data_IF_051471434910
#
_entry.id   IF_051471434910
#
_cell.length_a   1.000
_cell.length_b   1.000
_cell.length_c   1.000
_cell.angle_alpha   90.00
_cell.angle_beta   90.00
_cell.angle_gamma   90.00
#
_symmetry.space_group_name_H-M   'P 1'
#
loop_
_entity.id
_entity.type
_entity.pdbx_description
1 polymer ?
#
# COMPACT_ATOMS: atom_id res chain seq x y z
N UNK A 1 1.96 -26.39 0.96
CA UNK A 1 3.89 -26.02 0.60
C UNK A 1 4.08 -26.26 1.89
N UNK A 2 5.36 -26.91 2.25
CA UNK A 2 6.06 -26.75 3.69
C UNK A 2 7.08 -25.16 3.96
N UNK A 3 7.35 -24.66 4.34
CA UNK A 3 8.51 -23.64 4.46
C UNK A 3 9.74 -24.11 4.15
N UNK A 4 10.01 -25.51 4.32
CA UNK A 4 11.22 -26.13 3.59
C UNK A 4 11.07 -26.48 2.01
N UNK A 5 10.21 -26.29 1.56
CA UNK A 5 9.86 -26.62 -0.21
C UNK A 5 10.07 -25.05 -0.51
N UNK A 6 10.00 -24.10 0.07
CA UNK A 6 9.90 -22.55 -0.11
C UNK A 6 11.64 -22.21 0.24
N UNK A 7 11.94 -22.41 0.72
CA UNK A 7 13.84 -22.15 1.18
C UNK A 7 14.09 -22.65 0.34
N UNK A 8 13.86 -24.29 -0.58
CA UNK A 8 14.59 -24.94 -1.15
C UNK A 8 14.49 -24.29 -3.13
N UNK A 9 13.13 -23.51 -2.93
CA UNK A 9 12.99 -23.00 -4.22
C UNK A 9 13.93 -21.62 -4.45
N UNK A 10 13.96 -20.87 -2.90
CA UNK A 10 14.45 -19.13 -3.11
C UNK A 10 16.18 -19.80 -3.19
N UNK A 11 17.20 -20.75 -2.38
CA UNK A 11 18.25 -21.11 -2.40
C UNK A 11 18.36 -21.30 -4.06
N UNK A 12 17.73 -21.86 -4.58
CA UNK A 12 18.00 -22.44 -6.28
C UNK A 12 17.79 -21.46 -6.99
N UNK A 13 17.03 -20.16 -6.95
CA UNK A 13 16.71 -19.14 -7.76
C UNK A 13 17.32 -17.87 -7.16
N UNK A 14 18.68 -17.73 -7.35
CA UNK A 14 19.08 -16.24 -6.50
C UNK A 14 18.45 -15.42 -7.06
N UNK A 15 18.34 -15.27 -8.29
CA UNK A 15 17.38 -13.94 -8.60
C UNK A 15 16.52 -13.64 -7.96
N UNK A 16 15.43 -14.42 -8.05
CA UNK A 16 14.41 -14.40 -6.98
C UNK A 16 14.64 -13.92 -5.39
N UNK A 17 15.63 -14.77 -5.28
CA UNK A 17 16.18 -14.29 -4.04
C UNK A 17 16.62 -12.88 -3.64
N UNK A 18 17.23 -12.16 -4.37
CA UNK A 18 17.63 -10.98 -4.41
C UNK A 18 16.72 -10.06 -4.83
N UNK A 19 15.73 -10.42 -5.56
CA UNK A 19 14.42 -9.63 -6.18
C UNK A 19 13.51 -9.30 -4.36
N UNK A 20 13.15 -10.31 -3.97
CA UNK A 20 12.91 -10.58 -2.75
C UNK A 20 13.56 -9.76 -1.32
N UNK A 21 15.00 -9.27 -1.68
CA UNK A 21 15.30 -8.68 -0.97
C UNK A 21 15.26 -6.90 -1.05
N UNK A 22 15.45 -6.74 -2.49
CA UNK A 22 15.15 -6.06 -3.05
C UNK A 22 14.06 -5.01 -2.58
N UNK A 23 13.08 -5.53 -2.71
CA UNK A 23 11.41 -5.59 -2.44
C UNK A 23 11.36 -5.37 -1.01
N UNK A 24 11.92 -6.16 0.17
CA UNK A 24 11.97 -5.76 1.40
C UNK A 24 10.80 -6.98 1.96
N UNK A 25 11.00 -8.07 1.38
CA UNK A 25 10.08 -8.95 1.48
C UNK A 25 10.48 -10.28 2.43
N UNK A 26 11.61 -10.33 2.45
CA UNK A 26 13.08 -10.95 2.89
C UNK A 26 13.98 -10.27 3.55
N UNK A 27 14.66 -10.55 4.33
CA UNK A 27 15.56 -9.87 5.11
C UNK A 27 16.50 -10.93 5.58
N UNK A 28 18.33 -10.82 4.93
CA UNK A 28 19.26 -11.83 5.49
C UNK A 28 20.19 -10.95 6.04
N UNK A 29 20.48 -12.17 7.35
CA UNK A 29 20.98 -11.59 8.45
C UNK A 29 21.85 -12.77 8.81
N UNK A 30 23.46 -12.57 8.96
CA UNK A 30 24.13 -13.82 9.67
C UNK A 30 24.04 -15.58 8.90
N UNK A 31 23.56 -15.58 8.01
CA UNK A 31 23.01 -16.78 7.37
C UNK A 31 21.64 -17.01 7.60
N UNK A 32 20.68 -16.36 8.38
CA UNK A 32 19.30 -16.49 8.53
C UNK A 32 18.65 -15.70 7.43
N UNK A 33 17.85 -16.24 7.09
CA UNK A 33 16.81 -15.32 5.89
C UNK A 33 15.34 -15.70 6.87
N UNK A 34 15.18 -14.16 7.44
CA UNK A 34 13.78 -14.18 7.77
C UNK A 34 12.56 -13.60 6.52
N UNK A 35 11.76 -14.03 6.65
CA UNK A 35 10.27 -13.72 6.18
C UNK A 35 9.56 -12.90 6.90
N UNK A 36 9.63 -11.80 6.01
CA UNK A 36 8.35 -10.56 6.70
C UNK A 36 7.15 -11.19 6.54
N UNK A 37 6.65 -11.98 7.41
CA UNK A 37 5.24 -12.60 7.55
C UNK A 37 4.21 -11.54 7.55
N UNK A 38 4.63 -10.51 8.80
CA UNK A 38 3.58 -9.76 9.08
C UNK A 38 3.46 -8.58 7.77
N UNK A 39 3.82 -8.36 6.88
CA UNK A 39 3.61 -7.56 5.82
C UNK A 39 1.82 -6.94 5.70
N UNK A 40 1.40 -5.75 6.27
CA UNK A 40 -0.09 -5.59 6.44
C UNK A 40 -0.06 -4.34 5.48
N UNK A 41 -0.59 -4.92 4.28
CA UNK A 41 -0.71 -3.87 2.94
C UNK A 41 -2.16 -3.14 3.70
N UNK A 42 -1.96 -1.90 4.44
CA UNK A 42 -2.92 -1.34 4.47
C UNK A 42 -3.21 -0.79 3.02
N UNK A 43 -4.66 -0.63 2.83
CA UNK A 43 -5.49 0.15 1.75
C UNK A 43 -5.80 1.34 2.08
N UNK A 44 -5.32 2.61 2.23
CA UNK A 44 -6.06 3.82 2.90
C UNK A 44 -6.81 4.06 1.64
N UNK A 45 -7.88 3.34 1.36
CA UNK A 45 -9.39 4.73 0.76
C UNK A 45 -9.74 5.64 1.38
N UNK A 46 -9.83 6.68 0.98
CA UNK A 46 -9.84 7.95 1.84
C UNK A 46 -11.82 8.28 2.12
N UNK A 47 -12.33 6.91 2.52
CA UNK A 47 -13.76 7.19 2.03
C UNK A 47 -13.87 8.07 3.72
N UNK A 48 -13.96 8.02 4.65
CA UNK A 48 -14.46 8.31 5.92
C UNK A 48 -13.64 10.08 5.41
N UNK A 49 -12.80 10.94 4.87
CA UNK A 49 -12.15 12.36 4.20
C UNK A 49 -13.70 12.47 3.32
N UNK A 50 -14.01 11.72 2.45
CA UNK A 50 -15.35 12.00 1.80
C UNK A 50 -16.46 12.11 2.21
N UNK A 51 -16.96 11.53 3.05
CA UNK A 51 -18.16 11.15 3.77
C UNK A 51 -18.21 12.27 4.81
N UNK A 52 -17.10 12.94 5.26
CA UNK A 52 -17.01 14.36 6.22
C UNK A 52 -17.53 15.15 5.74
N UNK A 53 -16.89 15.18 4.10
CA UNK A 53 -16.65 16.60 3.19
C UNK A 53 -18.18 16.23 3.06
N UNK A 54 -18.96 15.73 2.45
CA UNK A 54 -20.25 15.50 2.06
C UNK A 54 -21.23 15.76 3.27
N UNK A 55 -20.86 15.11 4.49
CA UNK A 55 -21.48 15.77 5.71
C UNK A 55 -21.76 17.40 5.91
N UNK A 56 -20.10 18.16 5.77
CA UNK A 56 -20.10 19.10 5.59
C UNK A 56 -20.85 20.32 4.89
N UNK A 57 -21.07 20.01 3.62
CA UNK A 57 -21.28 20.52 2.73
C UNK A 57 -23.05 20.35 3.05
N UNK A 58 -23.58 19.00 3.08
CA UNK A 58 -24.79 18.85 3.51
C UNK A 58 -25.50 20.17 4.73
N UNK A 59 -24.35 19.89 5.60
CA UNK A 59 -24.74 20.89 7.23
C UNK A 59 -24.58 22.75 6.71
N UNK A 60 -24.20 22.89 5.36
CA UNK A 60 -23.92 24.09 4.86
C UNK A 60 -22.36 24.60 5.70
N UNK A 61 -21.55 23.84 6.26
CA UNK A 61 -20.59 23.91 7.20
C UNK A 61 -19.49 24.51 5.79
N UNK A 62 -19.55 24.45 4.72
CA UNK A 62 -18.32 24.76 3.33
C UNK A 62 -19.51 24.82 2.14
N UNK A 63 -18.85 25.80 1.63
CA UNK A 63 -19.53 26.55 0.20
C UNK A 63 -19.52 25.08 -0.73
N UNK A 64 -19.95 25.38 -2.12
CA UNK A 64 -19.76 24.76 -3.16
C UNK A 64 -18.53 24.54 -3.78
N UNK A 65 -17.74 25.72 -3.55
CA UNK A 65 -16.59 26.40 -4.18
C UNK A 65 -15.49 25.25 -3.57
N UNK A 66 -15.59 25.37 -1.76
CA UNK A 66 -14.79 24.65 -1.12
C UNK A 66 -14.97 23.31 -1.01
N UNK A 67 -16.35 22.64 -1.64
CA UNK A 67 -16.81 21.24 -1.72
C UNK A 67 -15.76 20.66 -2.91
N UNK A 68 -15.84 21.51 -3.96
CA UNK A 68 -15.34 21.25 -5.56
C UNK A 68 -13.70 20.95 -5.23
N UNK A 69 -13.05 22.12 -4.77
CA UNK A 69 -11.83 22.26 -4.58
C UNK A 69 -11.42 21.28 -3.64
N UNK A 70 -12.02 20.44 -2.60
CA UNK A 70 -11.67 19.07 -1.56
C UNK A 70 -12.03 18.53 -2.30
N UNK A 71 -12.98 17.80 -3.48
CA UNK A 71 -12.90 16.61 -4.14
C UNK A 71 -11.68 16.67 -5.52
N UNK A 72 -11.34 17.69 -6.20
CA UNK A 72 -10.47 18.55 -6.82
C UNK A 72 -9.17 17.71 -6.65
N UNK A 73 -8.42 18.20 -4.82
CA UNK A 73 -7.47 17.41 -4.59
C UNK A 73 -7.92 16.37 -4.37
N UNK A 74 -8.62 15.72 -3.70
CA UNK A 74 -8.87 13.72 -3.78
C UNK A 74 -8.76 13.30 -5.11
N UNK A 75 -8.70 13.55 -6.12
CA UNK A 75 -8.79 13.28 -7.46
C UNK A 75 -7.35 13.84 -8.39
N UNK A 76 -6.74 14.62 -8.11
CA UNK A 76 -5.63 15.25 -8.64
C UNK A 76 -4.43 14.14 -8.76
N UNK A 77 -4.73 13.54 -8.06
CA UNK A 77 -3.42 12.02 -7.63
C UNK A 77 -3.98 10.79 -8.01
N UNK A 78 -5.23 10.87 -8.35
CA UNK A 78 -6.25 9.78 -8.90
C UNK A 78 -5.65 9.68 -10.72
N UNK A 79 -4.45 9.18 -10.62
CA UNK A 79 -4.22 8.47 -11.82
C UNK A 79 -4.68 7.11 -12.19
N UNK A 80 -5.22 6.82 -13.43
CA UNK A 80 -5.55 5.80 -13.91
C UNK A 80 -4.79 4.57 -14.07
N UNK A 81 -3.65 5.25 -14.52
CA UNK A 81 -2.14 4.60 -15.24
C UNK A 81 -1.20 4.67 -13.97
N UNK A 82 -1.12 4.62 -12.72
CA UNK A 82 -0.61 4.45 -12.06
C UNK A 82 -1.08 3.28 -11.02
N UNK A 83 -0.32 2.46 -10.58
CA UNK A 83 -0.67 1.56 -10.26
C UNK A 83 -1.23 2.05 -8.36
N UNK A 84 -2.14 2.71 -8.45
CA UNK A 84 -2.46 2.97 -6.86
C UNK A 84 -2.51 1.91 -5.94
N UNK A 85 -1.76 1.43 -5.55
CA UNK A 85 -1.61 0.54 -4.57
C UNK A 85 -0.15 1.11 -3.73
N UNK A 86 -0.76 2.34 -3.24
CA UNK A 86 0.17 3.03 -2.29
C UNK A 86 -0.40 2.36 -1.00
N UNK A 87 1.12 0.96 -0.73
CA UNK A 87 0.88 0.30 0.27
C UNK A 87 2.11 0.93 1.34
N UNK A 88 1.70 1.18 2.53
CA UNK A 88 3.30 1.65 3.46
C UNK A 88 3.80 -0.24 4.26
N UNK A 89 4.93 -0.37 3.91
CA UNK A 89 5.25 -1.54 4.58
C UNK A 89 5.61 -1.34 6.52
N UNK A 90 4.71 -1.50 7.30
CA UNK A 90 4.87 -1.06 8.86
C UNK A 90 5.61 -1.93 9.24
#
# INVERSE_FOLDING_TARGET
>A
MSVTNCLDILNNNEDLFNELIEKRIIYETKGIVLLLSDIRFIKFTPYYIIEKINKRYKNKDISFNEYFSHLKLLTEHYDKNENIIEYEII
#
